data_IF_564521277803
#
_entry.id   IF_564521277803
#
_cell.length_a   1.000
_cell.length_b   1.000
_cell.length_c   1.000
_cell.angle_alpha   90.00
_cell.angle_beta   90.00
_cell.angle_gamma   90.00
#
_symmetry.space_group_name_H-M   'P 1'
#
loop_
_entity.id
_entity.type
_entity.pdbx_description
1 polymer ?
#
# COMPACT_ATOMS: atom_id res chain seq x y z
N UNK A 1 -9.74 18.46 17.30
CA UNK A 1 -8.96 17.09 16.37
C UNK A 1 -10.22 16.25 16.72
N UNK A 2 -10.65 15.38 16.07
CA UNK A 2 -11.58 13.81 16.18
C UNK A 2 -11.16 13.15 17.42
N UNK A 3 -12.13 13.06 17.73
CA UNK A 3 -11.59 11.56 19.14
C UNK A 3 -11.77 10.31 17.98
N UNK A 4 -10.86 9.67 18.49
CA UNK A 4 -10.74 8.35 18.32
C UNK A 4 -12.37 7.22 18.54
N UNK A 5 -12.76 7.15 18.11
CA UNK A 5 -14.06 6.06 18.09
C UNK A 5 -13.83 5.10 18.43
N UNK A 6 -14.21 4.21 20.12
CA UNK A 6 -13.70 2.55 19.78
C UNK A 6 -14.92 2.23 20.30
N UNK A 7 -15.47 0.85 19.64
CA UNK A 7 -16.23 0.00 20.18
C UNK A 7 -15.80 -1.09 20.69
N UNK A 8 -16.78 -1.20 22.42
CA UNK A 8 -16.40 -2.78 22.75
C UNK A 8 -17.75 -3.35 22.96
N UNK A 9 -17.45 -4.82 22.46
CA UNK A 9 -18.50 -5.51 22.78
C UNK A 9 -18.72 -6.86 23.50
N UNK A 10 -19.29 -6.65 25.16
CA UNK A 10 -18.39 -7.41 26.21
C UNK A 10 -19.85 -7.28 27.04
N UNK A 11 -20.48 -8.24 27.56
CA UNK A 11 -21.73 -8.31 28.38
C UNK A 11 -21.37 -7.83 29.45
N UNK A 12 -19.45 -8.50 29.87
CA UNK A 12 -19.86 -8.43 31.59
C UNK A 12 -19.27 -7.15 31.92
N UNK A 13 -19.95 -6.67 32.85
CA UNK A 13 -19.70 -5.24 33.29
C UNK A 13 -18.35 -5.21 34.49
N UNK A 14 -17.85 -6.33 34.45
CA UNK A 14 -16.50 -6.08 35.29
C UNK A 14 -15.51 -5.83 33.87
N UNK A 15 -15.56 -6.37 33.01
CA UNK A 15 -14.73 -6.01 31.84
C UNK A 15 -15.25 -4.69 31.39
N UNK A 16 -16.23 -4.33 31.24
CA UNK A 16 -16.78 -2.99 30.37
C UNK A 16 -16.05 -1.76 31.74
N UNK A 17 -15.75 -1.91 32.66
CA UNK A 17 -15.54 -1.17 33.84
C UNK A 17 -13.54 -1.10 33.24
N UNK A 18 -12.89 -2.16 33.52
CA UNK A 18 -11.84 -2.55 33.24
C UNK A 18 -11.25 -1.62 31.72
N UNK A 19 -12.17 -1.75 30.86
CA UNK A 19 -11.86 -0.78 29.31
C UNK A 19 -11.71 0.29 29.74
N UNK A 20 -12.78 0.72 30.80
CA UNK A 20 -13.56 2.20 30.95
C UNK A 20 -12.45 2.68 31.34
N UNK A 21 -12.16 1.97 32.56
CA UNK A 21 -10.99 2.47 33.37
C UNK A 21 -9.27 3.03 32.33
N UNK A 22 -9.41 1.61 31.76
CA UNK A 22 -7.33 2.11 30.79
C UNK A 22 -8.32 3.00 29.73
N UNK A 23 -9.32 3.13 28.90
CA UNK A 23 -9.48 4.39 28.15
C UNK A 23 -9.50 6.03 29.10
N UNK A 24 -10.08 6.01 30.19
CA UNK A 24 -9.69 7.10 31.27
C UNK A 24 -7.67 7.61 31.53
N UNK A 25 -7.14 6.08 31.90
CA UNK A 25 -5.92 6.26 31.97
C UNK A 25 -5.31 6.75 30.62
N UNK A 26 -5.00 6.16 29.52
CA UNK A 26 -4.93 6.65 28.22
C UNK A 26 -5.47 8.18 27.97
N UNK A 27 -6.81 8.56 28.28
CA UNK A 27 -7.11 10.15 27.51
C UNK A 27 -6.18 11.34 28.15
N UNK A 28 -5.80 10.53 29.94
CA UNK A 28 -5.15 11.66 31.04
C UNK A 28 -3.81 11.86 30.10
N UNK A 29 -3.45 10.72 29.58
CA UNK A 29 -1.49 10.77 29.24
C UNK A 29 -1.46 11.37 27.88
N UNK A 30 -2.34 11.11 27.12
CA UNK A 30 -2.33 11.34 25.92
C UNK A 30 -2.92 12.35 25.02
N UNK A 31 -2.17 13.43 24.03
CA UNK A 31 -3.22 14.17 23.14
C UNK A 31 -4.08 13.79 22.36
N UNK A 32 -4.17 12.19 21.83
CA UNK A 32 -5.51 11.69 21.28
C UNK A 32 -6.07 11.07 22.26
N UNK A 33 -6.93 11.70 22.09
CA UNK A 33 -8.33 10.86 22.90
C UNK A 33 -9.56 10.19 22.23
N UNK A 34 -9.45 8.87 23.08
CA UNK A 34 -10.43 7.41 23.00
C UNK A 34 -12.14 8.09 23.37
N UNK A 35 -13.04 8.02 22.40
CA UNK A 35 -14.16 7.93 22.86
C UNK A 35 -14.92 6.78 22.67
N UNK A 36 -14.97 5.78 23.99
CA UNK A 36 -15.44 4.36 24.25
C UNK A 36 -16.95 4.36 23.85
N UNK A 37 -17.34 3.23 22.78
CA UNK A 37 -19.27 3.45 22.85
C UNK A 37 -19.14 1.76 23.32
N UNK A 38 -19.42 0.98 24.79
CA UNK A 38 -19.75 0.17 25.12
C UNK A 38 -21.27 -0.88 24.42
N UNK A 39 -21.26 -2.17 24.12
CA UNK A 39 -22.39 -2.69 23.58
C UNK A 39 -22.62 -3.84 24.75
N UNK A 40 -23.45 -4.47 25.45
CA UNK A 40 -23.57 -5.16 26.21
C UNK A 40 -24.42 -6.51 25.27
N UNK A 41 -24.99 -6.69 24.13
CA UNK A 41 -24.89 -7.79 23.09
C UNK A 41 -24.93 -7.30 21.87
N UNK A 42 -25.22 -8.39 21.18
CA UNK A 42 -25.35 -8.48 19.93
C UNK A 42 -25.97 -7.54 18.87
N UNK A 43 -27.60 -7.20 19.31
CA UNK A 43 -28.36 -6.10 19.23
C UNK A 43 -27.74 -4.65 18.92
N UNK A 44 -27.25 -4.27 20.43
CA UNK A 44 -26.79 -3.43 19.93
C UNK A 44 -25.31 -2.98 19.40
N UNK A 45 -24.70 -3.99 19.49
CA UNK A 45 -23.79 -3.70 18.33
C UNK A 45 -23.79 -3.35 17.06
N UNK A 46 -24.90 -4.39 16.66
CA UNK A 46 -25.28 -4.02 15.30
C UNK A 46 -26.21 -2.89 15.04
N UNK A 47 -26.53 -2.25 16.15
CA UNK A 47 -27.32 -1.21 15.75
C UNK A 47 -26.78 0.29 15.79
N UNK A 48 -25.48 -0.28 16.36
CA UNK A 48 -24.03 0.72 16.56
C UNK A 48 -23.21 0.82 15.20
N UNK A 49 -23.37 0.10 14.88
CA UNK A 49 -22.32 -0.71 13.33
C UNK A 49 -23.02 0.11 12.55
N UNK A 50 -24.42 0.10 12.50
CA UNK A 50 -25.08 0.94 11.41
C UNK A 50 -25.59 2.38 11.19
N UNK A 51 -25.48 2.42 12.99
CA UNK A 51 -25.66 4.29 13.03
C UNK A 51 -24.40 5.27 13.23
N UNK A 52 -23.37 4.44 13.05
CA UNK A 52 -21.64 5.08 13.63
C UNK A 52 -20.96 4.89 13.02
N UNK A 53 -19.57 5.16 12.72
CA UNK A 53 -18.48 4.59 12.23
C UNK A 53 -17.57 4.97 13.66
N UNK A 54 -16.58 3.82 13.25
CA UNK A 54 -15.92 3.65 14.22
C UNK A 54 -14.28 3.49 13.94
N UNK A 55 -13.82 3.70 14.58
CA UNK A 55 -12.01 3.96 14.13
C UNK A 55 -11.38 2.18 14.93
N UNK A 56 -12.42 1.65 15.41
CA UNK A 56 -11.67 0.49 16.30
C UNK A 56 -12.92 -0.48 16.85
N UNK A 57 -12.43 -1.94 16.81
CA UNK A 57 -13.91 -2.46 17.72
C UNK A 57 -12.83 -3.78 18.61
N UNK A 58 -12.99 -3.62 19.47
CA UNK A 58 -12.98 -4.93 20.46
C UNK A 58 -13.96 -5.65 21.04
N UNK A 59 -13.65 -7.01 20.94
CA UNK A 59 -14.85 -8.14 20.71
C UNK A 59 -14.73 -9.19 21.52
N UNK A 60 -15.99 -9.50 22.38
CA UNK A 60 -15.32 -11.04 23.13
C UNK A 60 -16.73 -11.77 22.02
N UNK A 61 -15.86 -12.85 22.66
CA UNK A 61 -17.13 -14.18 21.44
C UNK A 61 -17.78 -14.65 22.33
N UNK A 62 -18.18 -14.65 23.38
CA UNK A 62 -19.45 -15.30 24.56
C UNK A 62 -20.02 -13.70 24.71
N UNK A 63 -21.34 -13.14 24.05
CA UNK A 63 -21.72 -11.96 24.56
C UNK A 63 -23.33 -12.58 25.39
N UNK A 64 -23.77 -14.20 25.64
CA UNK A 64 -24.79 -14.45 26.42
C UNK A 64 -24.66 -15.70 27.33
N UNK A 65 -24.65 -16.50 28.35
CA UNK A 65 -24.72 -17.43 29.24
C UNK A 65 -25.15 -18.76 27.83
N UNK A 66 -25.98 -18.77 26.79
CA UNK A 66 -26.55 -19.45 26.35
C UNK A 66 -25.31 -20.32 25.36
N UNK A 67 -23.84 -20.09 25.52
CA UNK A 67 -22.86 -20.59 25.20
C UNK A 67 -22.71 -20.54 23.50
N UNK A 68 -23.00 -19.50 22.59
CA UNK A 68 -22.48 -19.25 21.65
C UNK A 68 -21.11 -18.33 21.26
N UNK A 69 -21.16 -18.42 19.74
CA UNK A 69 -20.11 -17.52 19.58
C UNK A 69 -20.55 -16.46 18.91
N UNK A 70 -21.54 -15.32 19.90
CA UNK A 70 -22.16 -14.63 19.21
C UNK A 70 -20.94 -13.48 18.82
N UNK A 71 -20.08 -13.03 19.21
CA UNK A 71 -18.93 -12.00 18.67
C UNK A 71 -18.46 -12.43 17.42
N UNK A 72 -18.68 -14.04 16.69
CA UNK A 72 -18.63 -14.12 15.65
C UNK A 72 -19.72 -13.65 14.79
N UNK A 73 -21.21 -13.06 15.12
CA UNK A 73 -21.89 -12.64 14.51
C UNK A 73 -21.20 -11.06 14.34
N UNK A 74 -21.16 -10.66 15.01
CA UNK A 74 -20.95 -9.18 14.94
C UNK A 74 -19.56 -8.93 14.21
N UNK A 75 -18.31 -10.01 14.10
CA UNK A 75 -17.35 -10.04 12.90
C UNK A 75 -17.90 -9.68 12.13
N UNK A 76 -18.98 -10.59 11.27
CA UNK A 76 -19.64 -10.64 10.40
C UNK A 76 -20.16 -9.17 9.64
N UNK A 77 -21.12 -8.76 10.42
CA UNK A 77 -21.60 -7.70 10.22
C UNK A 77 -20.59 -6.61 10.23
N UNK A 78 -19.16 -6.39 10.70
CA UNK A 78 -18.51 -5.44 10.25
C UNK A 78 -17.70 -6.13 8.72
N UNK A 79 -17.80 -7.09 8.46
CA UNK A 79 -17.19 -7.66 7.23
C UNK A 79 -18.41 -7.45 5.63
N UNK A 80 -19.43 -7.41 6.38
CA UNK A 80 -20.66 -7.06 5.66
C UNK A 80 -21.48 -6.07 4.85
N UNK A 81 -20.87 -5.36 6.60
CA UNK A 81 -20.95 -3.50 5.89
C UNK A 81 -19.55 -2.86 5.84
N UNK A 82 -18.64 -3.06 5.46
CA UNK A 82 -17.45 -2.57 4.81
C UNK A 82 -16.61 -1.85 5.42
N UNK A 83 -17.06 -1.97 6.92
CA UNK A 83 -16.49 -1.36 8.29
C UNK A 83 -14.94 -1.86 8.06
N UNK A 84 -14.04 -0.73 7.50
CA UNK A 84 -12.68 -1.04 7.45
C UNK A 84 -11.97 -0.80 8.76
N UNK A 85 -12.45 -1.63 9.61
CA UNK A 85 -11.84 -0.87 11.02
C UNK A 85 -10.93 -2.13 11.97
N UNK A 86 -9.76 -1.90 12.93
CA UNK A 86 -8.67 -2.58 12.82
C UNK A 86 -9.72 -3.66 14.36
N UNK A 87 -10.16 -4.27 14.69
CA UNK A 87 -10.42 -5.34 15.37
C UNK A 87 -9.51 -6.40 16.51
N UNK A 88 -9.58 -6.33 17.58
CA UNK A 88 -9.06 -7.12 18.46
C UNK A 88 -10.59 -8.07 18.87
N UNK A 89 -9.99 -9.16 19.22
CA UNK A 89 -10.54 -10.25 20.43
C UNK A 89 -10.00 -9.79 21.81
N UNK A 90 -10.83 -9.98 22.68
CA UNK A 90 -10.70 -10.24 23.55
C UNK A 90 -11.78 -11.29 24.38
N UNK A 91 -11.15 -12.34 24.91
CA UNK A 91 -12.59 -13.58 25.51
C UNK A 91 -11.55 -14.31 25.81
N UNK A 92 -12.65 -15.48 26.71
CA UNK A 92 -11.94 -16.15 27.43
C UNK A 92 -11.82 -17.66 26.71
N UNK A 93 -12.17 -17.45 25.34
CA UNK A 93 -12.34 -18.66 24.67
C UNK A 93 -11.63 -18.83 22.90
N UNK A 94 -10.55 -18.19 23.06
CA UNK A 94 -9.73 -17.96 21.90
C UNK A 94 -10.10 -19.05 20.44
N UNK A 95 -10.48 -20.37 21.03
CA UNK A 95 -10.60 -21.36 19.78
C UNK A 95 -11.76 -21.33 19.03
N UNK A 96 -12.87 -20.14 19.59
CA UNK A 96 -14.17 -20.33 18.63
C UNK A 96 -14.05 -19.19 18.00
N UNK A 97 -13.08 -17.92 18.10
CA UNK A 97 -13.12 -17.01 17.55
C UNK A 97 -12.51 -17.13 15.48
N UNK A 98 -13.61 -16.51 15.05
CA UNK A 98 -13.33 -16.24 13.57
C UNK A 98 -11.58 -15.56 13.06
N UNK A 99 -10.79 -15.91 12.41
CA UNK A 99 -9.71 -15.41 12.33
C UNK A 99 -9.27 -14.37 10.93
N UNK A 100 -10.22 -14.97 9.83
CA UNK A 100 -9.96 -14.69 8.37
C UNK A 100 -10.65 -14.07 7.56
N UNK A 101 -10.51 -12.85 6.97
CA UNK A 101 -11.09 -12.09 5.78
C UNK A 101 -11.58 -10.64 6.98
N UNK A 102 -11.14 -10.46 7.72
CA UNK A 102 -11.14 -8.89 8.45
C UNK A 102 -9.99 -8.34 8.76
N UNK A 103 -10.00 -6.89 9.33
CA UNK A 103 -8.54 -6.77 9.85
C UNK A 103 -8.74 -7.19 11.16
N UNK A 104 -8.66 -8.09 11.51
CA UNK A 104 -7.69 -8.56 12.67
C UNK A 104 -6.68 -8.03 12.79
N UNK A 105 -6.32 -7.67 14.34
CA UNK A 105 -5.01 -7.23 14.64
C UNK A 105 -4.37 -7.92 15.72
N UNK A 106 -5.30 -8.42 16.84
CA UNK A 106 -5.07 -9.63 17.62
C UNK A 106 -5.96 -10.17 18.18
N UNK A 107 -5.53 -11.61 18.74
CA UNK A 107 -6.64 -12.61 20.18
C UNK A 107 -5.79 -12.01 21.13
N UNK A 108 -6.65 -12.48 21.95
CA UNK A 108 -6.24 -12.09 23.56
C UNK A 108 -7.18 -12.63 24.63
N UNK A 109 -6.30 -13.42 25.38
CA UNK A 109 -7.03 -14.41 26.33
C UNK A 109 -7.59 -13.50 27.93
N UNK A 110 -8.34 -13.47 28.08
CA UNK A 110 -9.01 -12.76 29.22
C UNK A 110 -8.17 -13.08 30.49
N UNK A 111 -7.28 -12.82 31.27
CA UNK A 111 -6.69 -13.38 32.29
C UNK A 111 -5.04 -13.06 32.24
N UNK A 112 -4.63 -12.90 30.64
CA UNK A 112 -3.41 -13.26 30.05
C UNK A 112 -2.51 -12.17 30.22
N UNK A 113 -1.24 -12.10 29.69
CA UNK A 113 -0.63 -11.09 30.02
C UNK A 113 -0.88 -9.74 29.52
N UNK A 114 -1.59 -9.43 27.97
CA UNK A 114 -2.04 -8.46 27.92
C UNK A 114 -3.34 -7.80 28.06
N UNK A 115 -3.12 -6.34 28.37
CA UNK A 115 -4.07 -5.75 28.94
C UNK A 115 -5.24 -4.83 28.07
N UNK A 116 -6.33 -4.35 28.91
CA UNK A 116 -7.19 -3.19 27.89
C UNK A 116 -5.91 -1.95 28.08
N UNK A 117 -5.17 -1.86 28.75
CA UNK A 117 -4.49 -0.52 28.22
C UNK A 117 -3.22 -0.85 27.30
N UNK A 118 -2.65 -1.77 26.88
CA UNK A 118 -1.89 -2.10 26.22
C UNK A 118 -3.03 -2.46 24.45
N UNK A 119 -3.99 -3.01 24.69
CA UNK A 119 -5.25 -2.57 23.61
C UNK A 119 -5.13 -1.32 23.12
N UNK A 120 -6.09 -0.67 24.08
CA UNK A 120 -5.79 1.24 23.80
C UNK A 120 -5.08 1.83 23.17
N UNK A 121 -3.62 1.70 23.78
CA UNK A 121 -2.46 2.20 24.00
C UNK A 121 -2.05 0.98 21.76
N UNK A 122 -2.46 0.63 21.48
CA UNK A 122 -2.11 0.06 20.09
C UNK A 122 -3.19 0.35 19.01
N UNK A 123 -4.44 0.49 19.15
CA UNK A 123 -5.29 1.29 18.67
C UNK A 123 -4.92 3.14 18.68
N UNK A 124 -4.57 3.75 19.58
CA UNK A 124 -3.93 4.91 19.38
C UNK A 124 -2.90 5.03 18.35
N UNK A 125 -1.73 4.15 18.42
CA UNK A 125 -1.17 4.02 17.70
C UNK A 125 -1.43 3.55 16.21
N UNK A 126 -2.12 2.95 16.13
CA UNK A 126 -2.86 3.03 14.78
C UNK A 126 -3.64 3.85 14.34
N UNK A 127 -4.36 4.43 15.20
CA UNK A 127 -5.18 5.46 14.95
C UNK A 127 -4.13 7.19 14.12
N UNK A 128 -3.27 7.20 14.80
CA UNK A 128 -2.20 8.37 15.18
C UNK A 128 -1.79 8.14 13.50
N UNK A 129 -1.37 6.90 12.89
CA UNK A 129 -1.23 7.10 11.63
C UNK A 129 -2.25 7.38 10.53
N UNK A 130 -3.49 7.69 10.71
CA UNK A 130 -4.44 8.27 10.24
C UNK A 130 -4.93 6.74 9.40
N UNK A 131 -4.81 5.76 9.29
CA UNK A 131 -4.78 5.04 8.38
C UNK A 131 -6.80 4.56 8.48
N UNK A 132 -7.68 4.60 9.44
CA UNK A 132 -8.97 4.78 9.51
C UNK A 132 -9.46 6.13 8.99
N UNK A 133 -9.05 7.77 9.14
CA UNK A 133 -9.08 8.72 8.73
C UNK A 133 -9.22 8.77 7.40
N UNK A 134 -8.25 7.85 6.45
CA UNK A 134 -8.21 7.35 5.52
C UNK A 134 -8.82 7.01 4.69
N UNK A 135 -9.27 5.24 5.12
CA UNK A 135 -10.04 4.27 4.56
C UNK A 135 -10.82 3.53 5.49
N UNK A 136 -11.35 4.34 6.89
CA UNK A 136 -12.80 4.23 7.40
C UNK A 136 -13.80 4.78 6.67
N UNK A 137 -14.89 4.52 6.89
CA UNK A 137 -16.50 3.85 6.41
C UNK A 137 -16.59 5.76 5.57
N UNK A 138 -15.90 6.61 6.70
CA UNK A 138 -16.62 7.99 6.20
C UNK A 138 -14.92 8.63 6.03
N UNK A 139 -14.15 7.84 5.82
CA UNK A 139 -12.74 8.40 5.61
C UNK A 139 -12.69 9.41 4.25
N UNK A 140 -11.23 9.93 4.16
CA UNK A 140 -10.51 10.68 2.98
C UNK A 140 -11.20 9.67 1.57
N UNK A 141 -10.82 8.80 1.51
CA UNK A 141 -11.37 8.37 0.41
C UNK A 141 -12.72 7.90 -0.03
N UNK A 142 -13.62 7.78 0.67
CA UNK A 142 -15.05 7.45 0.41
C UNK A 142 -15.60 8.95 0.34
N UNK A 143 -15.68 10.28 0.83
CA UNK A 143 -15.85 11.39 0.63
C UNK A 143 -15.47 11.70 -0.61
N UNK A 144 -13.77 11.32 -1.16
CA UNK A 144 -13.18 11.90 -2.72
C UNK A 144 -14.04 11.11 -3.40
N UNK A 145 -14.27 9.40 -3.51
CA UNK A 145 -15.08 8.49 -4.50
C UNK A 145 -16.77 9.38 -4.63
N UNK A 146 -17.65 9.82 -3.79
CA UNK A 146 -18.81 10.26 -3.29
C UNK A 146 -18.96 11.82 -4.03
N UNK A 147 -17.64 12.33 -4.02
CA UNK A 147 -17.53 13.73 -4.98
C UNK A 147 -17.19 13.53 -6.27
N UNK A 148 -15.97 12.55 -6.76
CA UNK A 148 -16.19 11.73 -7.91
C UNK A 148 -17.45 11.47 -8.65
N UNK A 149 -18.03 10.30 -7.96
CA UNK A 149 -19.36 9.95 -8.39
C UNK A 149 -20.26 11.54 -8.90
N UNK A 150 -20.51 11.84 -7.83
CA UNK A 150 -21.34 12.99 -7.74
C UNK A 150 -21.65 13.96 -9.00
N UNK A 151 -20.39 14.54 -8.94
CA UNK A 151 -19.85 15.93 -9.81
C UNK A 151 -19.02 15.75 -10.40
N UNK A 152 -18.23 14.29 -11.33
CA UNK A 152 -17.79 14.14 -12.45
C UNK A 152 -18.38 13.14 -13.09
N UNK A 153 -18.81 11.96 -12.41
CA UNK A 153 -19.77 10.70 -13.56
C UNK A 153 -20.70 10.63 -13.45
N UNK A 154 -22.00 11.53 -12.74
CA UNK A 154 -23.43 11.94 -13.37
C UNK A 154 -23.22 12.92 -13.64
N UNK A 155 -22.30 14.05 -14.05
CA UNK A 155 -22.47 14.89 -14.91
C UNK A 155 -22.41 14.80 -16.51
N UNK A 156 -21.56 13.25 -16.56
CA UNK A 156 -21.60 13.33 -17.83
C UNK A 156 -22.90 12.34 -18.23
N UNK A 157 -23.95 12.13 -17.79
CA UNK A 157 -25.46 11.38 -17.58
C UNK A 157 -26.31 12.69 -17.60
N UNK A 158 -26.31 13.70 -17.85
CA UNK A 158 -27.79 14.85 -18.08
C UNK A 158 -28.82 14.40 -18.32
N UNK A 159 -29.51 14.51 -18.24
CA UNK A 159 -31.17 13.93 -18.69
C UNK A 159 -31.85 15.12 -19.81
N UNK A 160 -32.25 14.59 -20.94
CA UNK A 160 -32.39 15.52 -22.10
C UNK A 160 -32.36 14.87 -23.49
N UNK A 161 -33.23 14.88 -24.10
CA UNK A 161 -33.46 14.78 -25.72
C UNK A 161 -32.45 15.29 -26.57
N UNK A 162 -31.10 15.81 -25.96
CA UNK A 162 -30.22 16.21 -26.88
C UNK A 162 -29.43 14.85 -27.52
N UNK A 163 -29.76 15.07 -28.64
CA UNK A 163 -29.49 13.79 -29.53
C UNK A 163 -27.65 13.33 -29.91
N UNK A 164 -26.97 14.61 -29.26
CA UNK A 164 -25.64 14.12 -28.82
C UNK A 164 -25.37 13.03 -28.20
N UNK A 165 -25.82 11.61 -28.49
CA UNK A 165 -25.47 10.47 -27.71
C UNK A 165 -23.65 10.59 -27.33
N UNK A 166 -23.98 10.70 -25.74
CA UNK A 166 -22.55 11.27 -24.88
C UNK A 166 -21.75 10.46 -25.19
N UNK A 167 -20.31 10.58 -25.19
CA UNK A 167 -19.03 9.70 -25.29
C UNK A 167 -19.57 8.70 -24.57
N UNK A 168 -19.72 8.27 -23.42
CA UNK A 168 -19.45 6.69 -22.49
C UNK A 168 -20.49 6.51 -22.64
N UNK A 169 -22.05 6.53 -23.02
CA UNK A 169 -23.11 6.00 -23.43
C UNK A 169 -22.93 5.54 -25.09
N UNK A 170 -22.08 6.02 -26.02
CA UNK A 170 -22.10 5.42 -27.59
C UNK A 170 -20.80 4.51 -26.83
N UNK A 171 -19.84 5.02 -26.15
CA UNK A 171 -18.20 3.48 -26.05
C UNK A 171 -19.39 2.60 -25.55
N UNK A 172 -19.84 2.51 -24.69
CA UNK A 172 -21.21 1.30 -24.05
C UNK A 172 -21.55 0.85 -24.89
N UNK A 173 -22.37 1.26 -26.00
CA UNK A 173 -23.03 0.56 -26.90
C UNK A 173 -22.37 -0.24 -27.83
N UNK A 174 -20.97 0.22 -28.23
CA UNK A 174 -20.18 -0.40 -28.99
C UNK A 174 -19.49 -1.43 -28.01
N UNK A 175 -18.77 -1.29 -26.81
CA UNK A 175 -18.41 -2.25 -26.07
C UNK A 175 -18.19 -1.89 -24.64
N UNK A 176 -19.17 -2.46 -23.93
CA UNK A 176 -19.51 -2.42 -22.66
C UNK A 176 -18.56 -2.60 -21.51
N UNK A 177 -17.71 -3.28 -21.96
CA UNK A 177 -16.70 -4.19 -21.45
C UNK A 177 -15.43 -3.54 -21.08
N UNK A 178 -15.31 -2.84 -22.00
CA UNK A 178 -14.13 -2.07 -22.52
C UNK A 178 -14.31 -0.19 -21.59
N UNK A 179 -15.75 -0.33 -21.61
CA UNK A 179 -16.06 1.38 -21.26
C UNK A 179 -16.07 1.27 -19.50
N UNK A 180 -16.13 0.04 -19.42
CA UNK A 180 -16.67 -0.12 -17.81
C UNK A 180 -14.61 -0.01 -17.17
N UNK A 181 -14.30 -0.63 -18.01
CA UNK A 181 -12.65 -0.35 -17.59
C UNK A 181 -12.63 0.78 -17.58
N UNK A 182 -12.64 1.84 -18.61
CA UNK A 182 -11.85 3.01 -19.29
C UNK A 182 -12.79 3.86 -17.90
N UNK A 183 -13.86 3.88 -17.44
CA UNK A 183 -14.20 4.25 -16.18
C UNK A 183 -13.60 4.48 -15.32
N UNK A 184 -13.18 3.21 -14.83
CA UNK A 184 -12.29 3.05 -13.86
C UNK A 184 -10.92 3.67 -13.83
N UNK A 185 -10.57 3.57 -15.16
CA UNK A 185 -9.03 4.43 -15.30
C UNK A 185 -9.72 5.88 -14.82
N UNK A 186 -10.67 6.25 -15.23
CA UNK A 186 -11.15 7.75 -15.43
C UNK A 186 -11.11 8.37 -13.87
N UNK A 187 -11.59 7.45 -13.14
CA UNK A 187 -12.03 7.64 -11.91
C UNK A 187 -10.64 7.46 -10.92
N UNK A 188 -9.88 6.66 -10.78
CA UNK A 188 -8.69 6.32 -10.52
C UNK A 188 -7.78 7.37 -10.77
N UNK A 189 -7.94 7.95 -11.99
CA UNK A 189 -7.43 9.50 -12.50
C UNK A 189 -7.50 10.63 -11.52
N UNK A 190 -9.03 10.42 -11.18
CA UNK A 190 -8.96 12.01 -10.50
C UNK A 190 -9.23 11.34 -9.02
N UNK A 191 -8.91 10.66 -8.55
CA UNK A 191 -8.58 10.14 -7.02
C UNK A 191 -6.78 10.28 -7.19
N UNK A 192 -6.13 10.20 -8.23
CA UNK A 192 -4.46 10.63 -7.97
C UNK A 192 -4.71 11.64 -8.17
N UNK A 193 -5.49 12.58 -9.00
CA UNK A 193 -5.15 13.72 -9.27
C UNK A 193 -5.60 14.63 -7.97
N UNK A 194 -6.68 14.45 -6.91
CA UNK A 194 -6.07 14.92 -6.08
C UNK A 194 -4.92 14.73 -4.83
N UNK A 195 -4.22 13.82 -4.75
CA UNK A 195 -3.40 13.17 -4.02
C UNK A 195 -1.97 14.21 -4.29
N UNK A 196 -1.50 14.52 -5.81
CA UNK A 196 -0.68 15.26 -6.32
C UNK A 196 -0.48 16.21 -6.34
N UNK A 197 -1.11 17.03 -5.46
CA UNK A 197 -1.47 18.82 -5.04
C UNK A 197 -0.45 18.24 -3.60
N UNK A 198 0.00 17.71 -3.27
CA UNK A 198 1.16 17.84 -1.98
C UNK A 198 2.80 17.41 -2.36
N UNK A 199 2.90 18.61 -2.11
CA UNK A 199 4.50 18.79 -2.09
C UNK A 199 5.71 18.89 -1.19
N UNK A 200 5.03 17.51 -0.56
CA UNK A 200 5.95 17.05 0.84
C UNK A 200 6.85 16.02 -0.06
N UNK A 201 7.99 15.77 1.08
CA UNK A 201 8.81 15.09 0.99
C UNK A 201 8.01 13.50 0.82
N UNK A 202 8.45 12.28 0.34
CA UNK A 202 7.48 10.63 0.58
C UNK A 202 8.48 10.37 1.19
N UNK A 203 7.85 9.16 1.90
CA UNK A 203 8.57 8.05 2.82
C UNK A 203 8.80 6.98 1.98
N UNK A 204 10.18 6.37 2.18
CA UNK A 204 10.57 5.03 1.55
C UNK A 204 9.52 4.04 0.53
N UNK A 205 8.86 3.74 1.67
CA UNK A 205 7.31 2.92 1.65
C UNK A 205 6.95 3.52 0.44
N UNK A 206 6.51 4.52 0.01
CA UNK A 206 5.79 5.23 -1.57
C UNK A 206 6.17 4.55 -2.74
N UNK A 207 7.55 4.34 -2.85
CA UNK A 207 8.68 3.93 -3.97
C UNK A 207 8.09 2.90 -4.73
N UNK A 208 7.75 1.82 -3.66
CA UNK A 208 7.28 0.72 -3.76
C UNK A 208 5.43 -0.02 -3.43
N UNK A 209 5.45 -0.64 -4.47
CA UNK A 209 3.57 -1.81 -4.38
C UNK A 209 4.03 -3.14 -3.55
N UNK A 210 3.81 -3.21 -2.37
CA UNK A 210 4.37 -4.48 -1.99
C UNK A 210 3.03 -5.29 -1.07
N UNK A 211 2.72 -6.17 -1.27
CA UNK A 211 2.74 -7.34 -2.25
C UNK A 211 2.45 -6.84 -3.53
N UNK A 212 2.97 -7.44 -4.32
CA UNK A 212 2.76 -7.19 -5.69
C UNK A 212 1.77 -7.68 -5.84
N UNK A 213 0.60 -7.09 -6.83
CA UNK A 213 -0.92 -7.15 -7.13
C UNK A 213 -1.33 -8.61 -7.77
N UNK A 214 -0.08 -8.80 -8.62
CA UNK A 214 -0.23 -10.11 -9.46
C UNK A 214 1.05 -10.59 -9.84
N UNK A 215 1.60 -12.02 -10.26
CA UNK A 215 2.83 -12.65 -10.73
C UNK A 215 3.30 -12.32 -11.70
N UNK A 216 2.46 -11.12 -12.37
CA UNK A 216 2.78 -10.46 -14.01
C UNK A 216 4.47 -9.44 -14.27
N UNK A 217 4.94 -10.45 -14.40
CA UNK A 217 6.63 -9.36 -14.99
C UNK A 217 6.15 -7.98 -16.09
N UNK A 218 6.07 -6.86 -15.11
CA UNK A 218 6.27 -5.47 -15.59
C UNK A 218 7.34 -4.61 -15.98
N UNK A 219 7.23 -3.29 -16.36
CA UNK A 219 8.61 -2.82 -16.06
C UNK A 219 8.31 -2.30 -14.46
N UNK A 220 9.54 -2.02 -14.14
CA UNK A 220 9.73 -1.59 -12.58
C UNK A 220 9.62 -2.79 -11.74
N UNK A 221 9.20 -3.88 -11.97
CA UNK A 221 9.49 -4.85 -11.06
C UNK A 221 10.51 -5.70 -10.79
N UNK A 222 10.95 -5.56 -9.55
CA UNK A 222 12.25 -6.42 -8.90
C UNK A 222 12.31 -7.43 -8.96
N UNK A 223 13.37 -8.65 -9.33
CA UNK A 223 13.28 -9.47 -9.69
C UNK A 223 14.62 -9.82 -8.54
N UNK A 224 14.84 -11.33 -7.92
CA UNK A 224 16.08 -12.01 -7.24
C UNK A 224 16.16 -13.09 -7.98
N UNK A 225 17.39 -13.30 -8.27
CA UNK A 225 18.29 -14.53 -9.05
C UNK A 225 18.37 -15.70 -7.80
N UNK A 226 17.69 -16.97 -7.98
CA UNK A 226 17.60 -18.61 -7.30
C UNK A 226 18.96 -18.52 -6.30
N UNK A 227 20.15 -18.03 -7.31
CA UNK A 227 21.29 -18.88 -6.96
C UNK A 227 22.28 -17.82 -6.17
N UNK A 228 22.59 -16.60 -6.90
CA UNK A 228 22.95 -15.40 -6.69
C UNK A 228 22.44 -14.59 -5.76
N UNK A 229 21.20 -14.94 -5.39
CA UNK A 229 20.43 -14.20 -4.28
C UNK A 229 20.36 -12.43 -4.49
N UNK A 230 20.73 -12.00 -6.06
CA UNK A 230 21.12 -10.82 -6.74
C UNK A 230 20.11 -10.28 -7.16
N UNK A 231 19.39 -8.94 -7.04
CA UNK A 231 18.58 -7.98 -7.15
C UNK A 231 18.52 -7.36 -8.45
N UNK A 232 17.64 -7.72 -9.60
CA UNK A 232 17.33 -7.11 -10.63
C UNK A 232 16.24 -6.44 -10.88
N UNK A 233 16.02 -4.88 -12.03
CA UNK A 233 14.86 -4.42 -12.12
C UNK A 233 14.71 -4.74 -13.49
N UNK A 234 13.08 -4.96 -14.02
CA UNK A 234 12.86 -4.89 -15.42
C UNK A 234 12.76 -3.84 -15.38
N UNK A 235 13.18 -3.42 -16.86
CA UNK A 235 13.28 -2.30 -17.67
C UNK A 235 13.25 -2.37 -19.41
N UNK A 236 12.52 -3.38 -19.69
CA UNK A 236 11.24 -3.30 -21.15
C UNK A 236 10.28 -2.26 -20.83
N UNK A 237 10.20 -1.57 -22.29
CA UNK A 237 9.22 -1.00 -22.46
C UNK A 237 8.02 -1.37 -22.06
N UNK A 238 6.68 -0.20 -21.33
CA UNK A 238 5.60 -0.91 -21.08
C UNK A 238 4.66 -1.85 -22.07
N UNK A 239 4.97 -0.77 -23.36
CA UNK A 239 4.67 -1.76 -24.42
C UNK A 239 5.27 -3.16 -25.01
N UNK A 240 6.31 -3.37 -24.53
CA UNK A 240 6.62 -4.67 -24.91
C UNK A 240 6.45 -6.14 -23.79
N UNK A 241 5.96 -5.52 -22.99
CA UNK A 241 5.64 -6.47 -21.49
C UNK A 241 4.03 -6.73 -22.18
N UNK A 242 3.64 -6.31 -22.99
CA UNK A 242 2.29 -5.80 -22.94
C UNK A 242 1.60 -7.33 -23.52
N UNK A 243 0.78 -7.92 -23.01
CA UNK A 243 -0.38 -9.29 -23.81
C UNK A 243 -0.77 -9.03 -24.82
N UNK A 244 -1.05 -9.56 -26.09
CA UNK A 244 -1.67 -9.55 -27.00
C UNK A 244 -3.38 -10.30 -26.79
N UNK A 245 -4.19 -10.02 -27.85
CA UNK A 245 -5.63 -10.79 -27.80
C UNK A 245 -5.29 -11.96 -28.32
N UNK A 246 -3.78 -12.95 -28.95
CA UNK A 246 -3.41 -14.01 -29.94
C UNK A 246 -2.35 -14.29 -28.26
N UNK A 247 -2.41 -14.11 -27.46
CA UNK A 247 -1.41 -14.15 -26.46
C UNK A 247 0.04 -13.77 -26.52
N UNK A 248 1.00 -13.85 -25.78
CA UNK A 248 2.13 -13.56 -25.76
C UNK A 248 2.41 -12.15 -25.70
N UNK A 249 3.32 -12.08 -25.78
CA UNK A 249 4.23 -10.05 -25.82
C UNK A 249 5.09 -9.42 -27.37
N UNK A 250 5.08 -8.09 -27.26
CA UNK A 250 5.75 -7.92 -28.50
C UNK A 250 7.47 -8.26 -28.01
N UNK A 251 7.83 -8.98 -26.88
CA UNK A 251 8.99 -9.52 -27.21
C UNK A 251 9.16 -10.56 -26.46
N UNK A 252 10.47 -11.16 -26.78
CA UNK A 252 10.62 -13.11 -26.30
C UNK A 252 12.05 -12.51 -25.55
N UNK A 253 12.44 -10.89 -25.07
CA UNK A 253 13.04 -11.36 -23.74
C UNK A 253 12.55 -9.83 -22.99
N UNK A 254 12.85 -10.25 -21.62
CA UNK A 254 12.91 -9.10 -20.70
C UNK A 254 14.11 -8.83 -20.66
N UNK A 255 14.21 -7.09 -20.32
CA UNK A 255 15.57 -6.25 -20.24
C UNK A 255 15.94 -6.47 -18.41
N UNK A 256 16.83 -7.10 -17.96
CA UNK A 256 17.08 -6.61 -16.21
C UNK A 256 18.21 -6.01 -16.06
N UNK A 257 18.29 -4.93 -14.88
CA UNK A 257 19.05 -4.18 -15.11
C UNK A 257 19.76 -4.44 -12.94
N UNK A 258 20.55 -4.82 -12.76
CA UNK A 258 21.59 -5.22 -11.77
C UNK A 258 21.33 -4.30 -10.57
N UNK A 259 20.59 -4.43 -9.27
CA UNK A 259 20.59 -3.30 -8.48
C UNK A 259 21.71 -3.98 -7.30
N UNK A 260 22.99 -2.86 -6.99
CA UNK A 260 24.02 -3.49 -6.52
C UNK A 260 23.61 -3.21 -5.01
N UNK A 261 24.48 -3.66 -3.86
CA UNK A 261 24.61 -2.90 -2.59
C UNK A 261 25.00 -1.83 -2.45
N UNK A 262 25.18 -0.82 -1.86
CA UNK A 262 25.93 0.53 -1.41
C UNK A 262 27.54 0.11 -1.24
N UNK A 263 27.68 -0.81 -0.72
CA UNK A 263 29.05 -0.88 -0.36
C UNK A 263 29.66 -1.67 -1.37
N UNK A 264 29.39 -2.25 -2.68
CA UNK A 264 30.28 -2.54 -3.56
C UNK A 264 30.03 -0.93 -4.56
N UNK A 265 29.96 -0.17 -4.42
CA UNK A 265 29.80 1.30 -4.95
C UNK A 265 30.55 2.31 -4.11
N UNK A 266 30.54 2.30 -3.11
CA UNK A 266 31.65 2.93 -1.80
C UNK A 266 33.12 3.03 -2.23
N UNK A 267 33.63 4.01 -2.42
CA UNK A 267 35.22 3.70 -2.19
C UNK A 267 35.52 3.28 -1.39
N UNK A 268 36.66 1.92 -1.38
CA UNK A 268 37.43 1.58 -0.08
C UNK A 268 38.44 2.96 0.53
N UNK A 269 38.50 2.74 1.98
CA UNK A 269 39.44 3.66 2.63
C UNK A 269 39.46 4.94 2.73
N UNK A 270 38.16 5.20 2.43
CA UNK A 270 37.69 6.54 2.75
C UNK A 270 37.31 7.15 4.05
N UNK A 271 37.61 8.28 4.52
CA UNK A 271 37.19 8.97 5.97
C UNK A 271 35.64 8.98 5.96
N UNK A 272 34.80 9.02 7.08
CA UNK A 272 33.95 9.51 7.69
C UNK A 272 33.04 10.39 7.11
N UNK A 273 34.08 11.74 6.51
CA UNK A 273 33.03 12.50 6.39
C UNK A 273 33.52 12.75 4.62
N UNK A 274 34.37 11.96 4.09
CA UNK A 274 33.83 11.58 2.50
C UNK A 274 33.22 10.58 2.23
N UNK A 275 33.06 9.76 3.36
CA UNK A 275 31.52 8.49 2.93
C UNK A 275 30.04 8.84 3.20
N UNK A 276 30.18 10.21 3.99
CA UNK A 276 28.48 10.91 4.39
C UNK A 276 28.14 12.04 3.06
N UNK A 277 29.66 11.99 2.20
CA UNK A 277 29.23 12.94 1.04
C UNK A 277 29.21 12.10 -0.06
N UNK A 278 29.67 11.05 -0.44
CA UNK A 278 29.15 10.01 -1.59
C UNK A 278 27.79 9.09 -1.34
N UNK A 279 27.74 8.96 -0.21
CA UNK A 279 26.19 8.30 0.32
C UNK A 279 25.21 9.45 -0.26
N UNK A 280 25.15 10.72 0.54
CA UNK A 280 24.51 12.36 -0.18
C UNK A 280 24.24 12.34 -1.54
N UNK A 281 25.42 11.94 -2.56
CA UNK A 281 25.84 11.85 -3.85
C UNK A 281 24.65 10.54 -3.97
N UNK A 282 24.66 9.62 -3.66
CA UNK A 282 23.92 8.10 -4.32
C UNK A 282 22.13 8.64 -3.59
N UNK A 283 22.16 8.97 -2.25
CA UNK A 283 20.46 9.00 -2.60
C UNK A 283 20.10 10.10 -3.08
N UNK A 284 20.53 11.13 -3.27
CA UNK A 284 20.14 11.90 -4.15
C UNK A 284 20.30 12.00 -5.79
N UNK A 285 20.70 10.70 -6.30
CA UNK A 285 21.11 10.63 -7.74
C UNK A 285 21.45 11.04 -8.67
N UNK A 286 23.07 11.63 -7.56
CA UNK A 286 24.15 12.39 -7.94
C UNK A 286 25.60 12.40 -8.38
N UNK A 287 25.78 10.65 -7.89
CA UNK A 287 26.88 10.03 -7.72
C UNK A 287 27.07 10.14 -9.08
N UNK A 288 26.16 9.60 -10.02
CA UNK A 288 26.92 9.27 -11.35
C UNK A 288 25.53 9.15 -12.49
N UNK A 289 25.28 9.36 -13.73
CA UNK A 289 24.36 9.25 -14.41
C UNK A 289 24.20 8.05 -14.85
N UNK A 290 24.57 6.66 -14.43
CA UNK A 290 24.25 5.46 -14.26
C UNK A 290 23.58 4.77 -13.13
N UNK A 291 23.85 5.42 -12.32
CA UNK A 291 23.60 5.06 -10.93
C UNK A 291 22.26 5.47 -10.94
N UNK A 292 21.20 4.39 -10.15
CA UNK A 292 19.82 4.95 -9.06
C UNK A 292 19.76 4.47 -7.98
N UNK A 293 19.61 4.69 -7.35
CA UNK A 293 18.82 4.88 -5.95
C UNK A 293 17.94 4.37 -5.39
N UNK A 294 17.50 3.15 -4.52
CA UNK A 294 16.54 2.45 -4.47
C UNK A 294 16.71 2.80 -3.11
N UNK A 295 15.45 3.06 -1.76
CA UNK A 295 15.45 2.78 -0.87
C UNK A 295 15.05 1.21 0.17
N UNK A 296 15.77 1.29 1.24
CA UNK A 296 15.19 -0.11 1.63
C UNK A 296 13.80 0.93 2.61
N UNK A 297 12.71 -0.85 2.53
CA UNK A 297 12.11 -0.48 3.71
C UNK A 297 11.83 -1.41 4.53
N UNK A 298 10.64 -0.97 5.69
CA UNK A 298 10.51 -1.84 6.73
C UNK A 298 8.91 -2.85 6.17
N UNK A 299 8.78 -2.92 4.67
CA UNK A 299 7.52 -3.44 4.24
C UNK A 299 8.12 -5.43 4.07
N UNK A 300 7.06 -5.58 4.25
CA UNK A 300 7.20 -7.37 4.58
C UNK A 300 7.82 -8.36 3.29
N UNK A 301 8.38 -7.91 2.60
CA UNK A 301 9.28 -8.65 1.08
C UNK A 301 10.70 -8.35 2.09
N UNK A 302 11.37 -9.13 1.23
CA UNK A 302 12.97 -9.42 1.25
C UNK A 302 13.78 -8.32 0.95
N UNK A 303 13.56 -7.50 0.14
CA UNK A 303 14.15 -6.66 -0.60
C UNK A 303 14.39 -5.44 0.15
N UNK A 304 16.08 -5.64 0.41
CA UNK A 304 16.66 -4.75 0.80
C UNK A 304 17.40 -3.26 0.44
N UNK A 305 16.20 -2.67 -0.81
CA UNK A 305 17.04 -1.53 -1.28
C UNK A 305 18.35 -1.70 -2.31
N UNK A 306 19.00 -0.82 -2.73
CA UNK A 306 20.01 -1.03 -3.08
C UNK A 306 20.20 0.30 -4.35
N UNK A 307 20.83 0.21 -5.23
CA UNK A 307 21.46 1.24 -6.65
C UNK A 307 21.43 0.59 -7.89
N UNK A 308 20.52 0.83 -8.75
CA UNK A 308 20.47 0.11 -10.06
C UNK A 308 21.93 0.76 -10.48
N UNK A 309 22.55 -0.35 -11.18
CA UNK A 309 23.25 0.02 -11.94
C UNK A 309 23.12 -0.03 -13.65
N UNK A 310 23.06 1.28 -14.24
CA UNK A 310 22.24 0.89 -15.53
C UNK A 310 23.48 0.91 -17.07
N UNK A 311 24.92 -0.09 -16.28
CA UNK A 311 25.83 -0.62 -17.09
C UNK A 311 25.78 -1.85 -16.98
N UNK A 312 25.06 -2.61 -16.04
CA UNK A 312 24.95 -4.24 -15.38
C UNK A 312 23.59 -4.48 -16.00
N UNK A 313 23.83 -4.28 -17.27
CA UNK A 313 22.28 -5.14 -18.52
C UNK A 313 22.73 -6.19 -19.25
N UNK A 314 21.37 -6.97 -18.53
CA UNK A 314 21.47 -8.36 -19.35
C UNK A 314 19.56 -8.51 -19.98
N UNK A 315 19.76 -9.97 -20.71
CA UNK A 315 18.72 -10.41 -21.36
C UNK A 315 18.06 -11.43 -20.71
N UNK A 316 17.19 -11.83 -21.07
CA UNK A 316 16.62 -13.61 -20.67
C UNK A 316 15.21 -13.80 -20.97
N UNK A 317 14.87 -14.90 -21.82
CA UNK A 317 13.69 -15.33 -22.52
C UNK A 317 12.98 -15.73 -21.28
N UNK A 318 11.73 -15.86 -21.46
CA UNK A 318 10.75 -16.32 -20.46
C UNK A 318 11.06 -17.61 -19.70
N UNK A 319 11.68 -18.65 -20.46
CA UNK A 319 12.26 -20.03 -19.74
C UNK A 319 13.14 -19.72 -18.79
N UNK A 320 13.91 -18.86 -19.31
CA UNK A 320 15.48 -18.26 -18.14
C UNK A 320 14.18 -17.68 -16.89
N UNK A 321 13.95 -16.58 -17.19
CA UNK A 321 13.39 -15.66 -15.90
C UNK A 321 12.69 -16.94 -15.05
N UNK A 322 11.77 -17.82 -15.48
CA UNK A 322 11.02 -19.14 -14.65
C UNK A 322 11.91 -19.65 -13.82
N UNK A 323 12.89 -20.17 -14.43
CA UNK A 323 14.37 -21.36 -14.04
C UNK A 323 14.82 -20.77 -13.21
N UNK A 324 15.40 -19.59 -13.55
CA UNK A 324 16.24 -18.85 -12.45
C UNK A 324 16.21 -17.65 -11.86
N UNK A 325 14.99 -17.51 -11.78
CA UNK A 325 14.00 -16.30 -11.12
C UNK A 325 13.62 -16.09 -9.58
N UNK A 326 13.37 -16.02 -8.65
CA UNK A 326 11.96 -16.08 -7.63
C UNK A 326 10.84 -15.48 -8.14
N UNK A 327 9.63 -15.52 -7.83
CA UNK A 327 8.74 -14.76 -8.15
C UNK A 327 8.55 -13.29 -7.55
N UNK A 328 8.06 -12.44 -8.46
CA UNK A 328 7.43 -11.38 -8.41
C UNK A 328 7.66 -10.83 -6.73
N UNK A 329 9.25 -9.78 -6.19
CA UNK A 329 9.06 -9.43 -5.05
C UNK A 329 8.40 -7.68 -4.82
N UNK A 330 8.76 -7.30 -5.26
CA UNK A 330 7.92 -5.98 -5.12
C UNK A 330 7.99 -5.47 -6.55
N UNK A 331 7.64 -4.31 -6.68
CA UNK A 331 7.10 -3.17 -8.17
C UNK A 331 7.49 -2.38 -7.42
N UNK A 332 8.26 -1.13 -8.39
CA UNK A 332 8.12 0.17 -7.76
C UNK A 332 7.12 1.04 -8.95
N UNK A 333 6.55 1.94 -7.56
CA UNK A 333 5.42 2.42 -8.09
C UNK A 333 5.71 3.33 -9.65
N UNK A 334 4.56 3.82 -10.22
CA UNK A 334 4.55 4.33 -11.22
C UNK A 334 4.82 6.47 -11.27
N UNK A 335 4.50 6.63 -10.08
CA UNK A 335 5.37 8.45 -10.31
C UNK A 335 7.17 7.91 -10.39
N UNK A 336 7.77 6.94 -9.26
CA UNK A 336 8.67 6.76 -9.15
C UNK A 336 9.42 6.23 -10.38
N UNK A 337 8.33 5.28 -11.16
CA UNK A 337 9.25 4.63 -12.21
C UNK A 337 9.60 5.54 -13.52
N UNK A 338 8.80 6.46 -13.39
CA UNK A 338 9.18 7.12 -14.63
C UNK A 338 10.56 7.98 -14.79
N UNK A 339 11.02 8.71 -13.39
CA UNK A 339 12.15 8.85 -13.62
C UNK A 339 13.42 7.65 -13.80
N UNK A 340 13.10 6.94 -12.95
CA UNK A 340 13.89 5.33 -13.68
C UNK A 340 14.41 5.29 -15.03
N UNK A 341 12.97 5.29 -15.51
CA UNK A 341 12.99 4.96 -17.09
C UNK A 341 13.47 6.30 -17.80
N UNK A 342 13.06 7.05 -17.48
CA UNK A 342 14.00 8.20 -18.07
C UNK A 342 15.42 8.55 -18.15
N UNK A 343 15.58 8.32 -17.00
CA UNK A 343 17.34 8.56 -16.62
C UNK A 343 17.79 6.97 -17.50
N UNK A 344 17.49 6.17 -17.16
CA UNK A 344 18.05 4.66 -18.34
C UNK A 344 17.99 5.02 -19.28
N UNK A 345 17.02 5.97 -20.29
CA UNK A 345 16.76 6.21 -21.64
C UNK A 345 17.66 7.05 -21.56
N UNK A 346 18.01 8.03 -20.89
CA UNK A 346 19.12 9.40 -21.38
C UNK A 346 20.46 9.05 -21.49
N UNK A 347 20.52 8.07 -20.69
CA UNK A 347 22.14 7.25 -20.50
C UNK A 347 22.32 6.43 -21.36
N UNK A 348 21.14 5.51 -22.21
CA UNK A 348 21.82 5.11 -23.43
C UNK A 348 21.58 5.99 -24.24
N UNK A 349 21.00 6.97 -24.76
CA UNK A 349 20.75 7.93 -25.91
C UNK A 349 22.30 8.79 -26.18
N UNK A 350 22.94 8.38 -24.93
CA UNK A 350 24.09 9.40 -24.73
C UNK A 350 25.39 9.38 -26.20
N UNK A 351 25.29 10.40 -26.71
CA UNK A 351 26.62 10.13 -27.78
C UNK A 351 27.86 10.88 -27.45
N UNK A 352 28.88 9.92 -27.04
CA UNK A 352 30.28 10.04 -26.77
C UNK A 352 30.92 11.46 -27.76
N UNK A 353 31.79 12.19 -27.27
CA UNK A 353 33.12 12.68 -27.62
C UNK A 353 34.32 12.95 -27.11
N UNK A 354 35.25 12.14 -28.05
CA UNK A 354 36.40 12.27 -27.57
C UNK A 354 37.15 13.45 -27.03
N UNK A 355 37.80 12.99 -25.69
CA UNK A 355 38.39 14.47 -25.07
C UNK A 355 39.50 14.94 -26.05
N UNK A 356 39.54 16.23 -26.30
CA UNK A 356 40.69 16.86 -27.07
C UNK A 356 41.70 17.05 -26.13
N UNK A 357 42.90 16.71 -26.30
CA UNK A 357 44.52 16.75 -25.85
C UNK A 357 44.26 18.30 -25.91
N UNK A 358 44.05 19.05 -24.70
CA UNK A 358 44.12 20.20 -24.66
C UNK A 358 45.64 20.52 -24.56
N UNK A 359 46.18 19.49 -23.80
CA UNK A 359 47.96 20.07 -24.17
C UNK A 359 48.84 19.83 -25.20
N UNK A 360 48.05 19.52 -26.14
CA UNK A 360 48.84 20.17 -27.80
C UNK A 360 48.48 21.54 -28.10
N UNK A 361 47.36 21.97 -27.53
CA UNK A 361 46.65 23.41 -27.86
C UNK A 361 47.58 24.43 -27.08
N UNK A 362 48.62 24.22 -26.51
CA UNK A 362 49.47 25.21 -26.34
C UNK A 362 50.39 25.15 -26.95
#
# INVERSE_FOLDING_TARGET
MSDMKLLLVEDHKQDQDLCQDAVRDFNDDNDVKVDLKICGSLIEAEEKLKSSDFDGAIIDMKLTDTGGAEGNEVIKRIKENFNRIPVVIMTGTPNVAERNDFPLIGVYEKGGDVTYSDIIKKFGHIYSTGLTKIMGGRGIIERKLTTIFTHILTQSFPDGNDSEKKSWIKYAESDPTRTEKALLRYTLNHLLYHLDNDVSSCYPEEMYISPPVNDRINTGCILKDKISEQYYIVMNPVCDLAERSNGGCNTDRALLVEIQSIEEILPKGITEKQLKNELEKIYRNKKSLYYHWLPETSLSSPYIGGVINFRRVSTHTKEQINDSFEKLVIQVAAPFLKDIVSRFSSYYARQGQPDIDIELLK
#
